data_IF_467841477745
#
_entry.id   IF_467841477745
#
_cell.length_a   1.000
_cell.length_b   1.000
_cell.length_c   1.000
_cell.angle_alpha   90.00
_cell.angle_beta   90.00
_cell.angle_gamma   90.00
#
_symmetry.space_group_name_H-M   'P 1'
#
loop_
_entity.id
_entity.type
_entity.pdbx_description
1 polymer ?
#
# COMPACT_ATOMS: atom_id res chain seq x y z
N UNK A 1 -6.38 -22.52 -5.49
CA UNK A 1 -6.94 -21.08 -6.50
C UNK A 1 -6.12 -20.15 -6.13
N UNK A 2 -5.53 -20.04 -6.98
CA UNK A 2 -3.76 -19.88 -6.99
C UNK A 2 -3.82 -18.68 -8.21
N UNK A 3 -4.69 -17.19 -7.57
CA UNK A 3 -4.85 -16.22 -8.54
C UNK A 3 -4.92 -15.03 -7.72
N UNK A 4 -3.60 -14.18 -8.06
CA UNK A 4 -3.41 -13.22 -7.31
C UNK A 4 -4.65 -12.05 -7.45
N UNK A 5 -5.63 -11.64 -6.50
CA UNK A 5 -7.00 -10.85 -6.84
C UNK A 5 -6.87 -9.51 -7.65
N UNK A 6 -5.95 -8.82 -7.28
CA UNK A 6 -5.25 -7.96 -8.13
C UNK A 6 -5.04 -7.48 -9.68
N UNK A 7 -4.14 -9.02 -9.56
CA UNK A 7 -3.88 -9.29 -10.89
C UNK A 7 -4.52 -9.70 -12.02
N UNK A 8 -5.85 -10.47 -11.64
CA UNK A 8 -7.23 -9.98 -12.25
C UNK A 8 -7.87 -9.15 -12.58
N UNK A 9 -8.47 -8.71 -11.56
CA UNK A 9 -8.86 -7.54 -11.17
C UNK A 9 -8.44 -6.38 -11.66
N UNK A 10 -7.32 -5.97 -12.55
CA UNK A 10 -7.10 -4.74 -13.23
C UNK A 10 -7.48 -5.14 -14.65
N UNK A 11 -7.74 -6.31 -15.01
CA UNK A 11 -8.24 -6.48 -16.21
C UNK A 11 -10.03 -6.39 -16.19
N UNK A 12 -10.02 -5.86 -15.10
CA UNK A 12 -11.93 -5.51 -15.27
C UNK A 12 -12.40 -4.43 -15.71
N UNK A 13 -13.51 -3.84 -16.64
CA UNK A 13 -14.11 -3.05 -17.18
C UNK A 13 -13.85 -1.60 -16.85
N UNK A 14 -14.14 -1.51 -15.25
CA UNK A 14 -14.21 0.03 -14.50
C UNK A 14 -12.69 0.25 -14.69
N UNK A 15 -11.26 -0.21 -14.76
CA UNK A 15 -9.88 0.20 -15.02
C UNK A 15 -9.81 1.31 -15.70
N UNK A 16 -10.50 1.18 -16.85
CA UNK A 16 -9.76 1.97 -18.01
C UNK A 16 -10.26 3.65 -17.08
N UNK A 17 -11.88 3.39 -16.40
CA UNK A 17 -12.43 4.61 -15.85
C UNK A 17 -11.72 5.11 -14.33
N UNK A 18 -11.21 4.00 -13.86
CA UNK A 18 -10.30 4.34 -12.91
C UNK A 18 -8.66 5.03 -13.60
N UNK A 19 -8.26 4.69 -14.58
CA UNK A 19 -6.94 5.10 -14.69
C UNK A 19 -7.26 6.84 -15.21
N UNK A 20 -7.95 6.90 -16.40
CA UNK A 20 -8.31 8.07 -16.89
C UNK A 20 -8.73 9.31 -15.31
N UNK A 21 -9.22 8.29 -14.63
CA UNK A 21 -9.48 9.79 -13.19
C UNK A 21 -8.31 9.83 -12.76
N UNK A 22 -7.34 8.71 -12.71
CA UNK A 22 -5.88 9.03 -12.10
C UNK A 22 -5.48 10.26 -12.74
N UNK A 23 -5.44 10.53 -13.93
CA UNK A 23 -4.70 11.11 -15.45
C UNK A 23 -5.28 12.12 -15.14
N UNK A 24 -6.45 12.63 -14.69
CA UNK A 24 -7.24 13.47 -14.60
C UNK A 24 -6.85 14.50 -13.58
N UNK A 25 -6.05 13.75 -12.62
CA UNK A 25 -5.37 14.43 -11.38
C UNK A 25 -6.65 13.96 -9.90
N UNK A 26 -7.76 13.66 -10.31
CA UNK A 26 -8.79 13.02 -9.23
C UNK A 26 -8.07 12.10 -8.08
N UNK A 27 -8.36 12.06 -7.13
CA UNK A 27 -7.89 10.82 -5.73
C UNK A 27 -8.54 9.97 -6.06
N UNK A 28 -7.50 8.67 -6.09
CA UNK A 28 -7.76 7.52 -6.01
C UNK A 28 -6.67 6.84 -4.68
N UNK A 29 -7.94 5.88 -4.23
CA UNK A 29 -7.23 5.23 -2.99
C UNK A 29 -7.76 3.92 -3.14
N UNK A 30 -6.69 3.08 -2.66
CA UNK A 30 -6.56 1.60 -3.14
C UNK A 30 -6.04 1.11 -1.35
N UNK A 31 -7.29 0.20 -0.54
CA UNK A 31 -6.65 -0.52 0.28
C UNK A 31 -6.79 -1.60 -0.29
N UNK A 32 -6.13 -3.02 0.95
CA UNK A 32 -5.65 -4.35 0.66
C UNK A 32 -5.82 -5.04 -1.03
N UNK A 33 -6.58 -5.64 -1.14
CA UNK A 33 -6.43 -5.66 -2.79
C UNK A 33 -6.40 -4.45 -3.87
N UNK A 34 -7.21 -3.18 -3.33
CA UNK A 34 -6.83 -2.28 -4.17
C UNK A 34 -6.15 -1.32 -4.11
N UNK A 35 -5.09 -2.01 -3.19
CA UNK A 35 -3.34 -1.20 -3.21
C UNK A 35 -2.71 -2.44 -4.43
N UNK A 36 -2.98 -3.59 -4.60
CA UNK A 36 -2.49 -4.93 -5.15
C UNK A 36 -2.74 -4.15 -6.62
N UNK A 37 -4.25 -4.05 -6.52
CA UNK A 37 -4.66 -3.90 -8.26
C UNK A 37 -3.71 -2.27 -8.78
N UNK A 38 -3.46 -1.55 -7.58
CA UNK A 38 -3.21 -0.23 -8.25
C UNK A 38 -1.54 -0.24 -8.57
N UNK A 39 -1.01 -1.27 -7.87
CA UNK A 39 0.45 -1.65 -8.28
C UNK A 39 0.37 -2.34 -9.60
N UNK A 40 -0.31 -3.23 -9.81
CA UNK A 40 -0.72 -3.94 -11.52
C UNK A 40 -1.29 -3.41 -12.49
N UNK A 41 -1.75 -2.32 -12.00
CA UNK A 41 -1.69 -1.24 -13.30
C UNK A 41 -0.51 -0.43 -13.56
N UNK A 42 0.02 -0.08 -12.77
CA UNK A 42 0.87 0.69 -12.75
C UNK A 42 0.73 1.77 -12.40
N UNK A 43 -0.25 2.60 -11.40
CA UNK A 43 -0.64 4.05 -11.45
C UNK A 43 -0.09 3.81 -9.53
N UNK A 44 0.31 3.12 -8.92
CA UNK A 44 1.55 2.89 -7.85
C UNK A 44 2.82 2.39 -8.05
N UNK A 45 3.90 2.07 -7.81
CA UNK A 45 5.25 1.94 -7.99
C UNK A 45 5.05 0.96 -7.30
N UNK A 46 6.38 -0.50 -7.56
CA UNK A 46 6.41 -1.55 -6.63
C UNK A 46 5.21 -2.64 -6.76
N UNK A 47 5.70 -3.69 -5.52
CA UNK A 47 4.54 -4.85 -5.50
C UNK A 47 4.21 -5.38 -4.48
N UNK A 48 3.10 -5.96 -4.06
CA UNK A 48 2.58 -7.22 -3.05
C UNK A 48 3.16 -8.04 -3.25
N UNK A 49 4.14 -8.56 -2.47
CA UNK A 49 4.08 -10.21 -2.32
C UNK A 49 3.71 -10.99 -1.23
N UNK A 50 4.09 -12.42 -1.24
CA UNK A 50 3.73 -13.10 -0.46
C UNK A 50 4.09 -12.32 1.20
N UNK A 51 3.25 -12.60 1.89
CA UNK A 51 4.07 -12.56 3.61
C UNK A 51 5.52 -13.43 3.69
N UNK A 52 6.45 -12.61 4.28
CA UNK A 52 7.82 -13.19 4.94
C UNK A 52 7.57 -14.64 5.71
N UNK A 53 6.44 -14.81 6.47
CA UNK A 53 5.58 -16.01 7.30
C UNK A 53 5.29 -16.90 6.68
N UNK A 54 4.76 -17.02 5.05
CA UNK A 54 3.86 -17.19 3.96
C UNK A 54 2.22 -17.79 5.01
N UNK A 55 2.23 -16.97 5.85
CA UNK A 55 0.64 -16.97 6.40
C UNK A 55 -0.39 -15.78 6.13
N UNK A 56 -1.44 -16.18 6.45
CA UNK A 56 -2.41 -15.11 6.28
C UNK A 56 -2.44 -14.43 7.76
N UNK A 57 -2.23 -12.98 7.59
CA UNK A 57 -2.48 -12.46 8.97
C UNK A 57 -3.18 -11.46 9.32
N UNK A 58 -4.13 -11.53 10.57
CA UNK A 58 -5.14 -11.13 10.77
C UNK A 58 -5.24 -10.71 11.82
N UNK A 59 -5.01 -9.20 12.25
CA UNK A 59 -4.76 -8.45 13.37
C UNK A 59 -4.76 -6.69 13.23
N UNK A 60 -4.99 -6.53 14.79
CA UNK A 60 -4.81 -4.99 14.53
C UNK A 60 -3.26 -4.49 15.03
N UNK A 61 -2.81 -4.09 13.94
CA UNK A 61 -1.38 -3.19 14.46
C UNK A 61 -1.28 -2.07 14.48
N UNK A 62 -0.15 -1.38 15.50
CA UNK A 62 0.18 -0.35 15.51
C UNK A 62 0.84 0.20 14.63
N UNK A 63 0.32 1.29 14.09
CA UNK A 63 0.89 2.39 12.60
C UNK A 63 1.87 3.79 13.60
N UNK A 64 2.62 4.14 13.01
CA UNK A 64 3.18 5.86 12.73
C UNK A 64 2.60 6.18 11.52
N UNK A 65 2.14 7.29 12.06
CA UNK A 65 1.92 8.66 10.74
C UNK A 65 3.52 8.78 10.45
N UNK A 66 3.85 8.65 9.16
CA UNK A 66 5.16 9.50 8.82
C UNK A 66 4.87 10.24 7.81
N UNK A 67 3.86 10.57 7.09
CA UNK A 67 3.88 11.79 6.59
C UNK A 67 2.02 12.23 6.67
N UNK A 68 1.91 13.22 7.03
CA UNK A 68 0.49 13.43 7.53
C UNK A 68 -0.13 15.00 6.54
N UNK A 69 1.05 15.34 5.41
CA UNK A 69 0.82 16.17 4.62
C UNK A 69 -0.08 15.94 3.09
N UNK A 70 -0.61 14.71 3.34
CA UNK A 70 -1.41 14.24 2.20
C UNK A 70 -2.83 14.46 2.56
N UNK A 71 -4.00 14.91 1.16
CA UNK A 71 -5.37 15.08 1.46
C UNK A 71 -5.80 13.88 2.22
N UNK A 72 -5.10 12.53 2.38
CA UNK A 72 -6.18 11.71 3.41
C UNK A 72 -5.19 11.40 4.78
N UNK A 73 -4.25 12.01 5.57
CA UNK A 73 -3.86 12.41 6.53
C UNK A 73 -3.55 13.61 6.88
N UNK A 74 -3.86 14.36 6.63
CA UNK A 74 -3.73 15.74 7.12
C UNK A 74 -4.75 16.16 8.45
N UNK A 75 -5.42 15.21 9.04
CA UNK A 75 -6.42 15.51 10.00
C UNK A 75 -5.48 14.52 10.94
N UNK A 76 -4.29 14.05 10.92
CA UNK A 76 -3.58 13.38 12.15
C UNK A 76 -1.94 14.48 12.26
N UNK A 77 -1.53 14.52 13.71
CA UNK A 77 -0.67 14.69 14.20
C UNK A 77 0.85 13.77 13.25
N UNK A 78 1.58 14.80 13.22
CA UNK A 78 3.19 13.97 12.94
C UNK A 78 3.28 13.28 14.08
N UNK A 79 4.02 11.93 13.69
CA UNK A 79 4.50 11.26 14.40
C UNK A 79 3.26 10.62 15.66
N UNK A 80 2.08 10.56 14.95
CA UNK A 80 0.67 10.18 15.70
C UNK A 80 1.43 8.27 15.76
N UNK A 81 0.19 8.07 16.35
CA UNK A 81 0.13 6.38 16.72
C UNK A 81 -1.09 5.99 16.59
N UNK A 82 -1.18 5.02 15.41
CA UNK A 82 -3.00 5.11 15.80
C UNK A 82 -2.63 2.98 14.99
N UNK A 83 -3.76 2.46 15.55
CA UNK A 83 -4.10 1.26 15.32
C UNK A 83 -5.05 1.23 14.62
N UNK A 84 -4.71 0.39 13.27
CA UNK A 84 -5.18 -0.72 12.27
C UNK A 84 -5.32 -1.45 12.13
N UNK A 85 -6.70 -2.04 11.83
CA UNK A 85 -7.07 -3.64 11.39
C UNK A 85 -6.36 -4.44 10.11
N UNK A 86 -5.44 -5.25 10.08
CA UNK A 86 -4.90 -5.73 9.00
C UNK A 86 -5.28 -7.06 8.59
N UNK A 87 -5.37 -7.46 7.08
CA UNK A 87 -6.04 -9.02 6.95
C UNK A 87 -5.80 -9.55 5.56
N UNK A 88 -4.49 -10.06 5.80
CA UNK A 88 -4.03 -10.02 4.17
C UNK A 88 -2.71 -11.13 4.31
N UNK A 89 -2.81 -12.10 3.34
CA UNK A 89 -1.95 -12.95 2.88
C UNK A 89 -0.45 -12.34 2.27
N UNK A 90 -0.83 -11.50 1.06
CA UNK A 90 0.19 -10.51 0.07
C UNK A 90 0.07 -9.88 0.45
N UNK A 91 0.55 -9.20 1.36
CA UNK A 91 1.09 -7.46 1.84
C UNK A 91 2.50 -6.95 2.27
N UNK A 92 3.37 -7.77 1.70
CA UNK A 92 4.77 -7.50 1.91
C UNK A 92 4.97 -6.71 0.72
N UNK A 93 5.43 -5.11 0.82
CA UNK A 93 5.92 -4.06 0.06
C UNK A 93 7.16 -4.24 -0.97
N UNK A 94 7.56 -4.83 -2.07
CA UNK A 94 8.45 -4.10 -2.41
C UNK A 94 8.89 -3.79 -3.44
N UNK A 95 10.27 -3.22 -3.53
CA UNK A 95 10.48 -2.52 -4.94
C UNK A 95 11.66 -2.41 -4.73
N UNK A 96 12.58 -2.36 -5.85
CA UNK A 96 14.27 -2.01 -6.08
C UNK A 96 14.54 -0.61 -5.38
N UNK A 97 15.97 -0.48 -5.13
CA UNK A 97 16.38 0.11 -4.51
C UNK A 97 16.20 1.57 -4.64
N UNK A 98 15.97 1.77 -6.20
CA UNK A 98 15.91 3.01 -6.59
C UNK A 98 14.89 3.49 -6.53
N UNK A 99 13.70 2.83 -6.67
CA UNK A 99 11.98 3.17 -6.48
C UNK A 99 11.61 3.63 -4.93
N UNK A 100 12.73 2.56 -3.98
CA UNK A 100 12.75 3.17 -2.26
C UNK A 100 13.34 4.19 -2.08
N UNK A 101 14.57 4.45 -2.63
CA UNK A 101 14.97 5.81 -2.22
C UNK A 101 14.30 6.83 -2.87
N UNK A 102 13.51 6.39 -4.05
CA UNK A 102 12.80 8.21 -4.73
C UNK A 102 11.22 8.31 -3.62
N UNK A 103 11.13 7.12 -2.98
CA UNK A 103 9.43 7.38 -2.19
C UNK A 103 9.76 7.84 -1.55
N UNK A 104 11.04 7.43 -0.22
CA UNK A 104 11.48 7.99 0.62
C UNK A 104 11.58 9.52 0.74
N UNK A 105 12.78 9.90 -0.09
CA UNK A 105 12.84 11.13 -0.49
C UNK A 105 11.93 12.38 -1.21
N UNK A 106 10.80 11.63 -1.70
CA UNK A 106 9.82 12.72 -2.05
C UNK A 106 8.30 12.82 -0.82
N UNK A 107 8.96 11.82 0.22
CA UNK A 107 7.84 12.17 1.15
C UNK A 107 6.69 10.75 0.59
N UNK A 108 6.74 9.71 0.13
CA UNK A 108 5.42 9.13 -0.40
C UNK A 108 5.41 7.99 0.43
N UNK A 109 6.01 7.51 1.28
CA UNK A 109 5.42 6.60 2.54
C UNK A 109 4.87 6.99 3.68
N UNK A 110 3.38 7.01 3.91
CA UNK A 110 2.42 7.88 4.69
C UNK A 110 2.33 7.06 6.21
N UNK A 111 2.32 5.85 6.07
CA UNK A 111 2.32 4.94 7.16
C UNK A 111 3.96 4.01 7.51
N UNK A 112 4.22 3.68 8.98
CA UNK A 112 5.34 2.49 9.09
C UNK A 112 3.91 1.79 10.11
N UNK A 113 4.90 0.67 10.15
CA UNK A 113 4.83 0.10 11.02
C UNK A 113 4.87 0.07 12.40
N UNK A 114 4.41 0.45 13.58
CA UNK A 114 5.45 1.61 14.84
C UNK A 114 6.33 0.42 15.78
N UNK A 115 6.06 -1.03 15.57
CA UNK A 115 6.43 -1.98 16.35
C UNK A 115 6.99 -3.01 15.03
N UNK A 116 5.98 -4.14 15.25
CA UNK A 116 7.04 -5.21 14.78
C UNK A 116 5.94 -5.06 12.95
N UNK A 117 6.91 -5.67 12.17
CA UNK A 117 6.76 -5.71 10.59
C UNK A 117 5.63 -6.85 10.59
N UNK A 118 4.37 -6.93 10.61
CA UNK A 118 3.88 -8.31 10.00
C UNK A 118 3.93 -9.10 9.19
N UNK A 119 4.67 -8.31 7.81
CA UNK A 119 4.57 -8.63 6.27
C UNK A 119 5.81 -9.20 5.98
N UNK A 120 7.19 -8.66 6.50
CA UNK A 120 8.28 -8.30 5.69
C UNK A 120 8.41 -7.48 4.60
N UNK A 121 7.27 -6.19 5.08
CA UNK A 121 7.68 -5.16 3.55
C UNK A 121 9.02 -4.33 4.00
N UNK A 122 10.31 -3.71 2.92
CA UNK A 122 11.19 -3.41 3.03
C UNK A 122 11.04 -2.08 3.54
N UNK A 123 11.93 -1.36 4.47
CA UNK A 123 12.34 0.19 5.25
C UNK A 123 11.20 0.25 6.02
N UNK A 124 10.52 -0.59 6.31
CA UNK A 124 9.59 -0.51 8.10
C UNK A 124 10.78 0.41 8.83
#
# INVERSE_FOLDING_TARGET
DYLRAGAIARFTNIMPAVIKMAEEGKPVFGTCNGFQILTEVGLLPGALKRNDSQKFVCKTVPLEVVNNETIFTQQYEKHERIALPIAHADGSYFADKETLDRLEKNHQVVFRYAEENPNGSLRN
#
